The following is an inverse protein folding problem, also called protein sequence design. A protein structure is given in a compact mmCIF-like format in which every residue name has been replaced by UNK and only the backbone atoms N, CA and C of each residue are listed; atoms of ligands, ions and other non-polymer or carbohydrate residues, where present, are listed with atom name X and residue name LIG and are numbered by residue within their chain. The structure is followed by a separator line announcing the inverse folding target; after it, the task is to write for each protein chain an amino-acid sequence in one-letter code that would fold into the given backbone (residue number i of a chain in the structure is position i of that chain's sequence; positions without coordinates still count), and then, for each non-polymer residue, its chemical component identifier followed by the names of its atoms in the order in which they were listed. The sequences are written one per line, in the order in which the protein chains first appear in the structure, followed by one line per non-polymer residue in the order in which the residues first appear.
data_IF_982854096632
#
_entry.id   IF_982854096632
#
_cell.length_a   1.000
_cell.length_b   1.000
_cell.length_c   1.000
_cell.angle_alpha   90.00
_cell.angle_beta   90.00
_cell.angle_gamma   90.00
#
_symmetry.space_group_name_H-M   'P 1'
#
loop_
_entity.id
_entity.type
_entity.pdbx_description
1 polymer ?
#
# COMPACT_ATOMS: atom_id res chain seq x y z
N UNK A 1 -11.44 53.39 24.09
CA UNK A 1 -10.96 52.59 23.66
C UNK A 1 -10.71 51.00 24.75
N UNK A 2 -11.50 50.25 24.86
CA UNK A 2 -11.80 48.85 25.73
C UNK A 2 -11.90 48.20 24.96
N UNK A 3 -10.21 47.54 25.01
CA UNK A 3 -9.77 46.00 24.61
C UNK A 3 -10.30 44.87 25.41
N UNK A 4 -11.22 44.42 24.91
CA UNK A 4 -11.92 42.88 24.68
C UNK A 4 -11.00 41.76 24.03
N UNK A 5 -10.04 41.07 24.90
CA UNK A 5 -9.77 40.14 25.10
C UNK A 5 -10.54 38.84 24.27
N UNK A 6 -10.97 37.61 23.92
CA UNK A 6 -11.44 36.83 23.69
C UNK A 6 -10.90 35.83 24.08
N UNK A 7 -11.78 35.29 25.49
CA UNK A 7 -11.42 34.47 26.40
C UNK A 7 -11.63 32.62 25.88
N UNK A 8 -10.28 32.43 25.49
CA UNK A 8 -10.31 30.88 25.31
C UNK A 8 -10.72 30.57 25.92
N UNK A 9 -12.18 30.08 25.50
CA UNK A 9 -13.03 28.87 26.14
C UNK A 9 -12.03 27.50 25.85
N UNK A 10 -11.46 27.37 26.21
CA UNK A 10 -10.68 26.00 26.61
C UNK A 10 -11.69 24.49 26.92
N UNK A 11 -11.59 23.71 25.94
CA UNK A 11 -12.68 22.54 25.91
C UNK A 11 -11.88 21.84 27.58
N UNK A 12 -12.30 22.14 28.20
CA UNK A 12 -12.30 21.47 29.76
C UNK A 12 -12.83 19.83 29.77
N UNK A 13 -14.00 20.09 29.01
CA UNK A 13 -15.28 19.23 28.93
C UNK A 13 -14.56 17.91 28.28
N UNK A 14 -13.94 18.12 26.81
CA UNK A 14 -13.39 17.07 25.70
C UNK A 14 -12.52 16.45 26.86
N UNK A 15 -11.13 16.97 27.07
CA UNK A 15 -10.56 16.34 28.35
C UNK A 15 -10.92 15.91 29.13
N UNK A 16 -11.78 16.12 29.69
CA UNK A 16 -12.32 15.32 30.93
C UNK A 16 -12.72 14.14 30.47
N UNK A 17 -13.92 14.27 29.69
CA UNK A 17 -14.15 13.02 28.70
C UNK A 17 -13.51 12.25 28.29
N UNK A 18 -12.45 12.29 27.41
CA UNK A 18 -11.49 11.66 26.87
C UNK A 18 -10.36 11.07 28.27
N UNK A 19 -10.02 11.66 29.46
CA UNK A 19 -9.41 10.75 30.29
C UNK A 19 -10.70 9.90 31.23
N UNK A 20 -11.74 9.59 31.17
CA UNK A 20 -12.67 9.09 32.05
C UNK A 20 -12.49 7.74 30.74
N UNK A 21 -12.50 7.78 29.56
CA UNK A 21 -12.51 6.74 28.72
C UNK A 21 -11.64 6.26 28.66
N UNK A 22 -10.28 6.43 28.61
CA UNK A 22 -8.99 5.90 29.07
C UNK A 22 -9.23 5.21 30.11
N UNK A 23 -9.43 5.83 31.32
CA UNK A 23 -9.70 4.81 32.59
C UNK A 23 -10.17 3.18 32.34
N UNK A 24 -11.73 3.51 31.79
CA UNK A 24 -12.33 2.43 31.53
C UNK A 24 -11.60 1.26 30.44
N UNK A 25 -10.78 1.93 29.28
CA UNK A 25 -10.58 1.02 28.55
C UNK A 25 -9.09 0.00 29.14
N UNK A 26 -8.68 1.25 30.35
CA UNK A 26 -7.12 0.64 30.81
C UNK A 26 -7.75 -0.53 32.04
N UNK A 27 -8.95 0.07 32.50
CA UNK A 27 -9.79 -1.14 33.87
C UNK A 27 -9.99 -2.34 33.02
N UNK A 28 -10.65 -2.50 31.62
CA UNK A 28 -10.85 -3.38 31.09
C UNK A 28 -10.18 -4.18 30.62
N UNK A 29 -8.77 -3.92 30.43
CA UNK A 29 -7.25 -4.34 29.86
C UNK A 29 -6.87 -4.95 30.99
N UNK A 30 -7.00 -4.62 32.10
CA UNK A 30 -6.49 -5.00 33.18
C UNK A 30 -6.66 -6.17 33.79
N UNK A 31 -8.14 -6.62 33.17
CA UNK A 31 -8.87 -8.08 33.38
C UNK A 31 -8.86 -9.33 32.31
N UNK A 32 -8.05 -8.39 31.13
CA UNK A 32 -7.44 -9.49 30.16
C UNK A 32 -6.24 -9.63 29.87
N UNK A 33 -5.43 -11.05 30.19
CA UNK A 33 -4.12 -11.07 29.98
C UNK A 33 -3.68 -10.79 28.63
N UNK A 34 -2.50 -9.79 28.20
CA UNK A 34 -2.23 -9.58 27.01
C UNK A 34 -2.47 -8.70 26.73
N UNK A 35 -3.71 -8.11 26.74
CA UNK A 35 -4.58 -6.87 26.15
C UNK A 35 -4.24 -5.87 26.49
N UNK A 36 -3.55 -4.86 25.67
CA UNK A 36 -3.90 -3.11 26.26
C UNK A 36 -4.68 -2.25 26.06
N UNK A 37 -4.71 -1.33 26.93
CA UNK A 37 -5.79 -0.60 27.18
C UNK A 37 -6.23 0.20 25.19
N UNK A 38 -5.00 0.61 24.51
CA UNK A 38 -5.56 1.13 23.34
C UNK A 38 -5.92 -0.20 22.20
N UNK A 39 -5.90 -1.19 22.53
CA UNK A 39 -6.73 -2.20 21.87
C UNK A 39 -8.16 -2.37 22.27
N UNK A 40 -8.33 -2.27 23.82
CA UNK A 40 -9.65 -2.31 24.27
C UNK A 40 -10.34 -0.85 23.45
N UNK A 41 -9.84 0.61 22.99
CA UNK A 41 -10.23 1.54 22.78
C UNK A 41 -10.59 1.71 20.86
N UNK A 42 -9.40 0.70 20.56
CA UNK A 42 -9.74 0.82 18.85
C UNK A 42 -10.80 -0.19 18.84
N UNK A 43 -11.16 -1.68 19.63
CA UNK A 43 -12.25 -2.48 19.04
C UNK A 43 -13.59 -1.29 19.64
N UNK A 44 -13.48 -1.00 20.86
CA UNK A 44 -15.36 0.04 20.97
C UNK A 44 -15.33 0.75 19.88
N UNK A 45 -14.45 1.22 19.06
CA UNK A 45 -14.20 2.66 18.37
C UNK A 45 -15.09 1.71 16.97
N UNK A 46 -14.28 0.80 16.89
CA UNK A 46 -14.23 -0.13 15.42
C UNK A 46 -15.77 -0.52 15.81
N UNK A 47 -16.49 -1.59 16.71
CA UNK A 47 -17.70 -2.17 16.91
C UNK A 47 -18.44 -1.65 17.57
N UNK A 48 -18.48 0.24 17.37
CA UNK A 48 -19.21 1.23 17.51
C UNK A 48 -20.19 0.69 19.06
N UNK A 49 -19.31 0.34 20.02
CA UNK A 49 -19.65 0.29 21.30
C UNK A 49 -19.87 1.61 22.34
N UNK A 50 -20.82 1.49 23.25
CA UNK A 50 -20.59 2.60 24.60
C UNK A 50 -19.03 2.63 24.55
N UNK A 51 -18.45 4.01 24.89
CA UNK A 51 -16.94 4.15 25.13
C UNK A 51 -16.89 4.49 26.47
N UNK A 52 -18.20 5.00 27.48
CA UNK A 52 -17.85 5.23 28.60
C UNK A 52 -18.89 4.44 29.40
N UNK A 53 -18.65 3.05 28.75
CA UNK A 53 -19.26 2.05 30.02
C UNK A 53 -18.12 0.83 29.81
N UNK A 54 -17.29 0.02 30.72
CA UNK A 54 -16.87 -1.30 30.42
C UNK A 54 -17.40 -2.08 29.39
N UNK A 55 -16.13 -2.71 29.04
CA UNK A 55 -16.96 -4.20 27.84
C UNK A 55 -18.18 -5.25 28.84
N UNK A 56 -18.79 -5.71 28.42
CA UNK A 56 -19.47 -6.79 29.01
C UNK A 56 -18.53 -7.68 28.17
N UNK A 57 -19.26 -9.08 29.01
CA UNK A 57 -18.75 -10.05 28.75
C UNK A 57 -18.62 -10.77 27.58
N UNK A 58 -19.59 -10.34 26.92
CA UNK A 58 -19.77 -10.79 25.27
C UNK A 58 -18.12 -9.95 24.83
N UNK A 59 -18.47 -8.32 24.94
CA UNK A 59 -17.81 -7.98 24.54
C UNK A 59 -16.31 -7.92 24.87
N UNK A 60 -15.63 -8.62 25.94
CA UNK A 60 -14.58 -9.07 26.38
C UNK A 60 -13.86 -10.38 25.53
N UNK A 61 -15.18 -11.33 25.08
CA UNK A 61 -14.91 -12.26 24.62
C UNK A 61 -14.67 -12.09 23.36
N UNK A 62 -15.24 -11.25 22.42
CA UNK A 62 -15.20 -10.86 20.99
C UNK A 62 -13.57 -10.39 20.86
N UNK A 63 -12.94 -9.11 22.06
CA UNK A 63 -11.82 -8.91 22.03
C UNK A 63 -10.83 -9.96 21.73
N UNK A 64 -11.02 -10.68 22.57
CA UNK A 64 -9.77 -12.03 22.58
C UNK A 64 -9.74 -12.55 21.58
N UNK A 65 -11.23 -13.22 21.13
CA UNK A 65 -10.87 -13.90 19.37
C UNK A 65 -10.61 -13.04 18.50
N UNK A 66 -10.98 -11.56 18.37
CA UNK A 66 -10.26 -10.68 17.91
C UNK A 66 -8.86 -10.73 17.20
N UNK A 67 -8.48 -10.62 18.57
CA UNK A 67 -6.52 -10.42 19.19
C UNK A 67 -6.29 -11.49 18.75
N UNK A 68 -6.32 -12.99 18.83
CA UNK A 68 -6.17 -14.26 18.88
C UNK A 68 -6.33 -14.71 17.49
N UNK A 69 -7.16 -14.61 16.63
CA UNK A 69 -7.33 -14.37 15.08
C UNK A 69 -6.49 -13.68 14.29
N UNK A 70 -5.78 -12.24 14.75
CA UNK A 70 -5.01 -11.82 14.43
C UNK A 70 -3.84 -11.91 15.06
N UNK A 71 -3.46 -13.25 15.79
CA UNK A 71 -2.01 -13.67 16.28
C UNK A 71 -1.60 -14.28 15.15
N UNK A 72 -2.95 -15.56 14.90
CA UNK A 72 -3.10 -16.79 14.27
C UNK A 72 -2.43 -15.97 12.50
N UNK A 73 -3.04 -14.82 12.39
CA UNK A 73 -2.72 -14.35 11.08
C UNK A 73 -1.62 -13.94 10.74
N UNK A 74 -1.23 -12.89 11.56
CA UNK A 74 0.61 -12.83 11.76
C UNK A 74 1.53 -14.03 11.47
N UNK A 75 1.04 -14.89 12.72
CA UNK A 75 2.10 -16.19 12.71
C UNK A 75 1.99 -16.59 11.57
N UNK A 76 0.76 -16.94 10.90
CA UNK A 76 1.00 -17.47 9.22
C UNK A 76 1.56 -16.64 8.23
N UNK A 77 1.25 -15.62 8.49
CA UNK A 77 2.21 -14.48 7.58
C UNK A 77 3.83 -14.32 7.56
N UNK A 78 3.94 -14.93 8.94
CA UNK A 78 5.69 -14.72 9.40
C UNK A 78 5.98 -16.12 8.80
N UNK A 79 5.24 -16.91 9.00
CA UNK A 79 5.69 -18.56 8.77
C UNK A 79 5.92 -18.55 7.05
N UNK A 80 5.01 -18.24 6.22
CA UNK A 80 4.78 -17.54 4.72
C UNK A 80 6.38 -17.01 4.42
N UNK A 81 6.56 -16.34 5.44
CA UNK A 81 7.83 -15.86 4.83
C UNK A 81 8.94 -16.34 4.91
N UNK A 82 8.63 -16.58 6.45
CA UNK A 82 10.27 -17.05 6.62
C UNK A 82 10.20 -18.45 5.45
N UNK A 83 9.66 -19.45 5.40
CA UNK A 83 9.38 -20.39 4.08
C UNK A 83 9.95 -19.78 3.04
N UNK A 84 9.41 -18.55 2.61
CA UNK A 84 9.96 -17.79 0.89
C UNK A 84 11.26 -17.16 1.07
N UNK A 85 11.73 -16.78 2.72
CA UNK A 85 13.04 -16.60 2.68
C UNK A 85 13.89 -17.65 2.58
N UNK A 86 13.61 -18.44 2.73
CA UNK A 86 14.76 -19.90 2.66
C UNK A 86 14.63 -20.47 1.46
N UNK A 87 13.72 -20.24 0.60
CA UNK A 87 13.12 -20.66 -0.96
C UNK A 87 14.09 -19.72 -1.24
N UNK A 88 14.26 -18.45 -1.23
CA UNK A 88 15.19 -17.61 -1.27
C UNK A 88 16.75 -17.60 -1.50
N UNK A 89 17.02 -18.37 -0.14
CA UNK A 89 18.63 -18.71 -0.14
C UNK A 89 18.81 -19.96 -0.66
N UNK A 90 17.95 -20.77 -0.65
CA UNK A 90 18.49 -22.34 -1.74
C UNK A 90 18.40 -21.50 -3.08
N UNK A 91 17.93 -20.75 -3.68
CA UNK A 91 17.65 -20.20 -5.09
C UNK A 91 18.87 -19.19 -5.40
N UNK A 92 18.79 -18.61 -4.43
CA UNK A 92 20.14 -17.41 -4.48
C UNK A 92 21.50 -17.79 -4.64
N UNK A 93 21.69 -18.85 -5.38
CA UNK A 93 23.34 -20.06 -5.73
C UNK A 93 24.39 -19.26 -6.32
N UNK A 94 25.77 -18.88 -6.04
CA UNK A 94 26.03 -18.09 -7.25
C UNK A 94 26.10 -18.26 -8.60
N UNK A 95 25.82 -19.47 -9.33
CA UNK A 95 25.51 -19.56 -10.46
C UNK A 95 24.98 -19.20 -11.17
N UNK A 96 23.19 -19.09 -10.07
CA UNK A 96 22.19 -18.23 -10.46
C UNK A 96 22.03 -16.41 -10.73
N UNK A 97 22.82 -16.17 -9.34
CA UNK A 97 23.36 -14.83 -9.21
C UNK A 97 23.96 -14.37 -10.54
N UNK A 98 25.52 -15.14 -10.55
CA UNK A 98 25.74 -14.66 -12.20
C UNK A 98 25.44 -14.66 -13.42
N UNK A 99 24.53 -15.79 -13.65
CA UNK A 99 23.27 -15.94 -14.36
C UNK A 99 22.31 -14.46 -14.32
N UNK A 100 21.80 -13.90 -13.62
CA UNK A 100 21.02 -12.84 -13.29
C UNK A 100 22.41 -11.30 -13.30
N UNK A 101 23.16 -11.53 -13.24
CA UNK A 101 24.12 -10.44 -13.19
C UNK A 101 24.32 -10.46 -14.98
N UNK A 102 24.81 -11.49 -15.15
CA UNK A 102 24.80 -11.22 -17.18
C UNK A 102 23.66 -10.76 -17.79
N UNK A 103 22.83 -11.33 -17.22
CA UNK A 103 21.48 -10.51 -18.21
C UNK A 103 21.40 -9.36 -17.42
N UNK A 104 21.55 -8.60 -16.56
CA UNK A 104 21.30 -7.36 -16.72
C UNK A 104 22.20 -6.27 -16.98
N UNK A 105 23.50 -6.82 -17.10
CA UNK A 105 24.39 -6.05 -18.02
C UNK A 105 24.27 -4.96 -18.53
N UNK A 106 23.44 -5.26 -19.57
CA UNK A 106 22.73 -4.56 -20.65
C UNK A 106 21.58 -3.82 -20.52
N UNK A 107 20.74 -3.33 -19.65
CA UNK A 107 19.70 -2.99 -18.81
C UNK A 107 19.78 -1.73 -18.93
N UNK A 108 20.91 -0.99 -18.60
CA UNK A 108 21.14 0.43 -18.63
C UNK A 108 20.51 0.97 -20.09
N UNK A 109 20.78 0.48 -20.92
CA UNK A 109 20.33 0.69 -22.28
C UNK A 109 19.01 0.99 -22.81
N UNK A 110 18.20 0.60 -21.72
CA UNK A 110 16.89 -0.48 -22.22
C UNK A 110 15.77 -0.26 -20.88
N UNK A 111 16.34 1.00 -19.94
CA UNK A 111 15.32 1.27 -18.87
C UNK A 111 16.16 2.55 -18.20
N UNK A 112 15.52 3.46 -17.25
CA UNK A 112 16.09 4.51 -16.10
C UNK A 112 15.99 4.19 -15.16
N UNK A 113 16.98 4.76 -13.98
CA UNK A 113 17.04 4.47 -12.97
C UNK A 113 15.73 4.40 -11.68
N UNK A 114 15.23 5.87 -11.96
CA UNK A 114 13.99 5.26 -11.30
C UNK A 114 12.87 4.28 -11.17
N UNK A 115 12.96 3.93 -12.89
CA UNK A 115 12.06 2.25 -13.22
C UNK A 115 12.87 1.58 -12.40
N UNK A 116 14.78 1.20 -12.53
CA UNK A 116 14.97 0.25 -11.54
C UNK A 116 14.81 0.58 -10.00
N UNK A 117 14.79 1.63 -9.48
CA UNK A 117 14.64 1.68 -7.96
C UNK A 117 13.52 1.22 -7.35
N UNK A 118 11.97 1.62 -7.96
CA UNK A 118 10.77 1.27 -7.45
C UNK A 118 10.24 -0.30 -7.99
N UNK A 119 11.06 -0.44 -8.96
CA UNK A 119 11.29 -2.04 -8.88
C UNK A 119 11.73 -3.07 -7.83
N UNK A 120 12.60 -2.72 -7.37
CA UNK A 120 14.17 -2.97 -6.22
C UNK A 120 12.94 -2.72 -4.94
N UNK A 121 12.71 -1.51 -4.73
CA UNK A 121 12.07 -1.03 -3.32
C UNK A 121 10.61 -1.98 -3.44
N UNK A 122 9.65 -2.17 -4.58
CA UNK A 122 8.50 -3.18 -4.19
C UNK A 122 8.56 -4.31 -4.37
N UNK A 123 10.13 -4.81 -4.18
CA UNK A 123 10.47 -6.36 -4.08
C UNK A 123 10.90 -6.72 -2.63
N UNK A 124 10.79 -5.64 -1.81
CA UNK A 124 11.33 -5.69 -0.54
C UNK A 124 10.22 -6.05 0.33
N UNK A 125 9.27 -5.97 -0.08
CA UNK A 125 7.88 -7.09 0.46
C UNK A 125 7.85 -8.08 0.28
N UNK A 126 8.63 -9.04 -0.67
CA UNK A 126 8.70 -10.21 -1.14
C UNK A 126 9.12 -10.60 -0.34
N UNK A 127 10.23 -10.13 0.63
CA UNK A 127 11.01 -11.12 1.42
C UNK A 127 10.77 -10.40 3.18
N UNK A 128 9.80 -9.45 3.21
CA UNK A 128 9.26 -9.01 4.58
C UNK A 128 10.82 -7.59 4.86
N UNK A 129 11.26 -7.06 4.25
CA UNK A 129 12.07 -5.78 4.24
C UNK A 129 10.73 -4.74 4.44
N UNK A 130 11.39 -3.87 5.19
CA UNK A 130 10.23 -2.63 5.29
C UNK A 130 10.04 -1.64 4.12
N UNK A 131 9.19 -1.53 3.53
CA UNK A 131 8.91 -0.64 2.69
C UNK A 131 9.67 0.76 2.93
N UNK A 132 10.57 1.09 2.09
CA UNK A 132 11.45 2.51 2.05
C UNK A 132 11.65 3.57 0.83
N UNK A 133 10.98 5.01 1.20
CA UNK A 133 11.01 5.79 0.16
C UNK A 133 12.15 5.80 -0.75
N UNK A 134 13.18 5.38 -0.16
CA UNK A 134 14.44 5.72 -1.23
C UNK A 134 15.72 4.61 -0.74
N UNK A 135 16.71 4.35 -1.82
CA UNK A 135 17.55 3.27 -1.47
C UNK A 135 19.03 4.10 -0.68
N UNK A 136 19.27 3.81 0.28
CA UNK A 136 20.53 4.20 1.26
C UNK A 136 21.47 2.75 1.51
N UNK A 137 22.31 3.29 2.16
CA UNK A 137 23.66 2.43 2.41
C UNK A 137 22.87 1.34 3.18
N UNK A 138 22.50 1.55 4.28
CA UNK A 138 21.83 0.36 5.03
C UNK A 138 20.94 -0.57 4.39
N UNK A 139 19.82 -0.12 3.34
CA UNK A 139 19.14 -0.92 2.32
C UNK A 139 20.13 -1.85 2.30
N UNK A 140 21.52 -1.52 1.15
CA UNK A 140 22.18 -2.17 0.26
C UNK A 140 22.73 -3.40 1.76
N UNK A 141 23.01 -2.73 2.72
CA UNK A 141 23.37 -4.13 4.01
C UNK A 141 22.67 -4.89 4.40
N UNK A 142 21.43 -4.53 4.81
CA UNK A 142 20.41 -5.55 4.79
C UNK A 142 20.47 -6.88 3.47
N UNK A 143 20.42 -6.05 2.26
CA UNK A 143 20.30 -7.38 1.46
C UNK A 143 21.64 -8.01 1.24
N UNK A 144 22.87 -7.71 1.63
CA UNK A 144 23.42 -8.58 1.98
C UNK A 144 23.99 -9.64 2.62
N UNK A 145 23.49 -9.18 3.54
CA UNK A 145 23.18 -9.58 5.10
C UNK A 145 22.39 -11.16 4.82
N UNK A 146 20.98 -10.61 3.91
CA UNK A 146 19.83 -11.54 3.10
C UNK A 146 20.62 -12.32 2.98
N UNK A 147 21.51 -12.32 1.30
CA UNK A 147 21.85 -13.51 0.65
C UNK A 147 23.42 -12.52 0.37
N UNK A 148 24.32 -13.39 1.42
CA UNK A 148 26.18 -13.09 1.25
C UNK A 148 26.64 -13.74 0.20
N UNK A 149 25.65 -14.60 -0.87
CA UNK A 149 26.33 -14.36 -2.02
C UNK A 149 26.27 -13.23 -3.11
N UNK A 150 25.65 -12.56 -2.92
CA UNK A 150 25.40 -11.21 -3.60
C UNK A 150 26.17 -10.39 -3.33
N UNK A 151 27.48 -10.28 -2.54
CA UNK A 151 28.57 -9.39 -1.82
C UNK A 151 29.89 -9.61 -3.36
N UNK A 152 29.75 -10.74 -3.91
CA UNK A 152 30.38 -10.54 -4.26
C UNK A 152 30.92 -10.23 -6.15
N UNK A 153 29.65 -9.54 -6.29
CA UNK A 153 28.79 -8.66 -7.45
C UNK A 153 29.67 -7.18 -6.77
N UNK A 154 30.65 -6.93 -8.03
CA UNK A 154 30.64 -5.18 -7.68
C UNK A 154 29.56 -4.58 -8.86
N UNK A 155 28.93 -3.65 -7.90
CA UNK A 155 27.96 -2.56 -8.83
C UNK A 155 28.54 -1.40 -8.57
N UNK A 156 29.71 -0.65 -7.90
CA UNK A 156 30.89 0.48 -8.67
C UNK A 156 32.11 0.80 -9.28
N UNK A 157 32.14 -0.79 -9.77
CA UNK A 157 33.39 -0.61 -11.22
C UNK A 157 32.41 -1.39 -12.77
N UNK A 158 32.77 -0.28 -13.81
CA UNK A 158 32.35 -0.39 -15.03
C UNK A 158 31.54 0.13 -15.54
N UNK A 159 31.38 1.71 -15.12
CA UNK A 159 30.56 2.28 -16.11
C UNK A 159 30.32 3.80 -15.05
N UNK A 160 29.41 4.51 -16.10
CA UNK A 160 28.65 5.85 -15.00
C UNK A 160 27.73 5.12 -13.97
N UNK A 161 27.81 6.09 -13.01
CA UNK A 161 27.17 5.73 -11.28
C UNK A 161 25.84 5.60 -11.62
N UNK A 162 25.09 6.00 -13.02
CA UNK A 162 23.59 5.94 -13.28
C UNK A 162 23.35 4.28 -13.63
N UNK A 163 24.27 4.44 -14.79
CA UNK A 163 24.27 2.61 -14.92
C UNK A 163 24.60 1.95 -14.14
N UNK A 164 25.65 1.96 -13.15
CA UNK A 164 25.81 1.19 -11.61
C UNK A 164 24.68 1.43 -11.26
N UNK A 165 23.71 1.73 -10.57
CA UNK A 165 22.88 2.33 -10.03
C UNK A 165 21.44 1.26 -10.11
N UNK A 166 21.38 1.53 -11.90
CA UNK A 166 20.48 1.07 -12.26
C UNK A 166 20.81 -0.39 -12.39
N UNK A 167 21.51 -1.14 -12.97
CA UNK A 167 22.19 -2.93 -12.80
C UNK A 167 21.82 -3.41 -11.28
N UNK A 168 22.59 -2.31 -10.68
CA UNK A 168 22.38 -2.78 -9.17
C UNK A 168 20.59 -2.98 -8.41
N UNK A 169 20.13 -2.12 -8.82
CA UNK A 169 18.38 -2.27 -8.19
C UNK A 169 17.89 -3.40 -9.18
N UNK A 170 18.03 -3.60 -10.37
CA UNK A 170 17.82 -4.71 -11.15
C UNK A 170 18.10 -6.06 -10.35
N UNK A 171 19.12 -6.43 -10.49
CA UNK A 171 19.90 -7.21 -10.18
C UNK A 171 19.44 -7.66 -8.43
N UNK A 172 19.43 -6.69 -7.51
CA UNK A 172 18.67 -7.25 -6.39
C UNK A 172 17.06 -7.39 -6.44
N UNK A 173 16.39 -6.47 -7.33
CA UNK A 173 15.00 -6.72 -7.68
C UNK A 173 14.69 -7.69 -8.12
N UNK A 174 15.25 -8.69 -8.83
CA UNK A 174 15.25 -10.00 -9.65
C UNK A 174 15.58 -10.91 -8.69
N UNK A 175 16.46 -10.69 -7.87
CA UNK A 175 17.44 -11.25 -7.15
C UNK A 175 16.05 -11.60 -5.87
N UNK A 176 15.46 -11.19 -5.18
CA UNK A 176 14.64 -10.95 -4.02
C UNK A 176 12.76 -11.67 -4.80
N UNK A 177 12.71 -11.71 -5.64
CA UNK A 177 11.64 -12.47 -6.94
C UNK A 177 11.77 -13.82 -6.92
N UNK A 178 13.23 -14.14 -6.57
CA UNK A 178 13.79 -15.77 -7.30
C UNK A 178 12.40 -16.71 -6.45
N UNK A 179 12.19 -16.42 -5.25
CA UNK A 179 11.12 -17.57 -4.17
C UNK A 179 10.32 -18.11 -5.37
N UNK A 180 9.48 -16.80 -6.43
CA UNK A 180 8.15 -17.03 -6.65
C UNK A 180 8.05 -17.31 -8.47
N UNK A 181 9.32 -17.34 -8.65
CA UNK A 181 9.81 -17.50 -10.04
C UNK A 181 10.21 -18.84 -10.50
N UNK A 182 9.36 -19.37 -11.81
CA UNK A 182 9.99 -20.91 -12.01
C UNK A 182 11.40 -20.85 -12.94
N UNK A 183 12.04 -21.84 -12.60
CA UNK A 183 13.18 -21.95 -13.93
C UNK A 183 14.18 -21.54 -13.87
N UNK A 184 15.25 -21.23 -14.94
CA UNK A 184 16.56 -20.59 -14.68
C UNK A 184 16.62 -19.15 -15.21
N UNK A 185 17.28 -18.20 -14.79
CA UNK A 185 17.19 -16.79 -15.33
C UNK A 185 17.47 -16.65 -17.48
N UNK A 186 16.52 -16.16 -17.82
CA UNK A 186 16.89 -16.51 -19.11
C UNK A 186 18.20 -15.39 -18.88
N UNK A 187 19.12 -15.90 -20.63
CA UNK A 187 20.46 -14.85 -20.71
C UNK A 187 20.35 -13.45 -21.20
N UNK A 188 18.79 -13.52 -22.07
CA UNK A 188 18.26 -12.19 -22.79
C UNK A 188 18.08 -11.04 -21.73
N UNK A 189 18.30 -10.04 -21.66
CA UNK A 189 18.48 -8.85 -20.38
C UNK A 189 16.76 -8.52 -20.70
N UNK A 190 15.74 -8.47 -22.16
CA UNK A 190 14.60 -7.93 -22.51
C UNK A 190 13.68 -9.07 -21.39
N UNK A 191 14.06 -10.74 -22.04
CA UNK A 191 13.51 -12.00 -21.23
C UNK A 191 13.40 -11.65 -20.14
N UNK A 192 15.07 -11.89 -19.57
CA UNK A 192 14.71 -11.53 -17.70
C UNK A 192 14.43 -11.23 -16.96
N UNK A 193 13.96 -9.93 -17.29
CA UNK A 193 13.00 -8.41 -17.04
C UNK A 193 11.88 -8.56 -17.07
N UNK A 194 11.26 -9.08 -18.45
CA UNK A 194 9.93 -9.83 -18.43
C UNK A 194 9.56 -11.08 -17.74
N UNK A 195 10.67 -12.13 -17.30
CA UNK A 195 10.39 -13.24 -16.57
C UNK A 195 10.36 -12.77 -14.94
N UNK A 196 11.06 -11.82 -14.75
CA UNK A 196 10.94 -11.06 -13.12
C UNK A 196 9.69 -10.31 -12.59
N UNK A 197 8.72 -9.64 -13.40
CA UNK A 197 8.03 -9.00 -13.62
C UNK A 197 8.07 -7.73 -14.24
N UNK A 198 9.37 -7.27 -14.77
CA UNK A 198 9.80 -6.00 -14.38
C UNK A 198 8.75 -5.29 -15.39
N UNK A 199 8.65 -5.65 -16.75
CA UNK A 199 7.79 -4.87 -18.27
C UNK A 199 5.99 -4.57 -17.87
N UNK A 200 5.76 -5.22 -16.32
CA UNK A 200 4.46 -4.68 -16.04
C UNK A 200 4.51 -4.08 -14.76
N UNK A 201 6.05 -3.56 -14.66
CA UNK A 201 6.06 -1.93 -14.30
C UNK A 201 6.08 -0.52 -14.61
N UNK A 202 7.15 -0.80 -16.03
CA UNK A 202 7.11 0.20 -16.91
C UNK A 202 5.45 0.32 -17.77
N UNK A 203 4.43 -0.55 -18.07
CA UNK A 203 3.56 -0.13 -18.34
C UNK A 203 2.88 0.32 -17.31
N UNK A 204 2.78 0.09 -16.30
CA UNK A 204 2.21 0.17 -14.87
C UNK A 204 2.56 1.64 -14.70
N UNK A 205 3.75 2.03 -14.61
CA UNK A 205 4.22 3.60 -14.21
C UNK A 205 3.75 4.48 -15.74
N UNK A 206 4.16 3.84 -17.06
CA UNK A 206 3.31 5.08 -18.26
C UNK A 206 1.94 5.47 -17.72
N UNK A 207 1.07 4.10 -17.51
CA UNK A 207 -0.15 4.46 -16.92
C UNK A 207 -0.39 5.27 -15.35
N UNK A 208 0.54 5.55 -14.66
CA UNK A 208 0.37 5.42 -13.33
C UNK A 208 0.53 7.03 -13.47
N UNK A 209 1.92 7.54 -14.37
CA UNK A 209 2.68 8.88 -14.44
C UNK A 209 1.76 9.62 -15.28
N UNK A 210 0.92 8.93 -16.47
CA UNK A 210 -0.31 9.82 -17.26
C UNK A 210 -1.32 9.69 -16.34
N UNK A 211 -2.01 8.63 -15.43
CA UNK A 211 -2.98 8.79 -14.21
C UNK A 211 -2.21 10.24 -13.27
N UNK A 212 -0.95 9.98 -12.94
CA UNK A 212 -1.07 11.23 -11.84
C UNK A 212 -1.02 12.29 -12.21
N UNK A 213 -0.27 12.99 -13.73
CA UNK A 213 -0.40 13.77 -14.31
C UNK A 213 -1.96 14.56 -14.73
N UNK A 214 -2.40 13.09 -14.96
CA UNK A 214 -3.86 13.75 -14.80
C UNK A 214 -5.02 14.10 -13.57
N UNK A 215 -4.77 13.29 -12.81
CA UNK A 215 -4.95 13.61 -11.22
C UNK A 215 -4.60 14.95 -10.74
N UNK A 216 -2.55 15.24 -10.89
CA UNK A 216 -2.64 16.00 -10.42
C UNK A 216 -3.30 17.89 -11.34
N UNK A 217 -3.52 17.53 -12.91
CA UNK A 217 -4.09 18.40 -13.34
C UNK A 217 -5.42 18.80 -13.22
N UNK A 218 -6.20 17.89 -12.79
CA UNK A 218 -7.68 17.84 -12.60
C UNK A 218 -7.47 18.70 -11.21
N UNK A 219 -7.25 17.68 -9.75
CA UNK A 219 -6.84 18.96 -8.92
C UNK A 219 -6.42 20.35 -8.88
N UNK A 220 -5.96 20.87 -10.09
CA UNK A 220 -5.36 22.10 -9.89
C UNK A 220 -6.42 22.69 -10.76
N UNK A 221 -7.06 22.08 -11.51
CA UNK A 221 -8.57 22.47 -12.55
C UNK A 221 -9.62 22.68 -11.67
N UNK A 222 -9.23 22.31 -9.92
CA UNK A 222 -10.62 22.43 -9.29
C UNK A 222 -12.04 21.14 -9.82
N UNK A 223 -11.48 20.05 -10.64
CA UNK A 223 -11.82 18.79 -11.06
C UNK A 223 -11.73 17.95 -10.18
N UNK A 224 -12.88 17.04 -9.34
CA UNK A 224 -13.15 16.07 -8.31
C UNK A 224 -12.32 15.14 -8.95
N UNK A 225 -11.31 14.35 -7.58
CA UNK A 225 -10.92 13.21 -8.64
C UNK A 225 -11.41 12.09 -8.20
N UNK A 226 -10.86 10.69 -8.31
CA UNK A 226 -11.66 9.47 -8.46
C UNK A 226 -11.95 9.14 -7.34
N UNK A 227 -11.78 9.48 -6.01
CA UNK A 227 -12.06 8.96 -4.78
C UNK A 227 -13.61 9.35 -4.61
N UNK A 228 -13.68 10.48 -4.87
CA UNK A 228 -14.54 11.73 -4.88
C UNK A 228 -15.92 10.72 -5.90
N UNK A 229 -15.50 11.05 -6.81
CA UNK A 229 -16.40 10.14 -7.78
C UNK A 229 -16.98 8.28 -7.57
N UNK A 230 -15.97 8.07 -6.75
CA UNK A 230 -16.43 6.73 -6.19
C UNK A 230 -17.07 6.65 -5.07
N UNK A 231 -17.23 7.87 -4.55
CA UNK A 231 -18.13 8.49 -2.92
C UNK A 231 -19.49 8.86 -3.74
N UNK A 232 -19.42 10.23 -4.97
CA UNK A 232 -20.70 10.02 -5.01
C UNK A 232 -21.58 9.15 -6.33
N UNK A 233 -20.70 7.86 -6.22
CA UNK A 233 -21.79 6.40 -6.83
C UNK A 233 -22.03 5.70 -5.86
N UNK A 234 -21.51 6.02 -4.28
CA UNK A 234 -21.70 4.76 -3.38
C UNK A 234 -20.43 3.37 -3.60
N UNK A 235 -19.41 3.99 -4.77
CA UNK A 235 -18.15 2.78 -4.61
C UNK A 235 -17.31 2.64 -3.46
N UNK A 236 -16.59 1.40 -3.07
CA UNK A 236 -16.03 1.79 -2.38
C UNK A 236 -14.70 2.19 -3.29
N UNK A 237 -14.17 3.00 -1.85
CA UNK A 237 -13.16 4.31 -2.34
C UNK A 237 -11.78 3.79 -2.64
N UNK A 238 -11.40 2.49 -2.47
CA UNK A 238 -10.05 1.38 -3.00
C UNK A 238 -10.97 0.33 -3.95
N UNK A 239 -9.84 -0.21 -4.66
CA UNK A 239 -10.24 -1.36 -5.17
C UNK A 239 -10.26 -1.59 -6.74
N UNK A 240 -10.58 -2.77 -7.29
CA UNK A 240 -10.85 -2.54 -8.62
C UNK A 240 -12.82 -2.65 -9.10
N UNK A 241 -12.95 -1.44 -9.40
CA UNK A 241 -13.88 -1.69 -10.26
C UNK A 241 -14.44 -2.09 -11.52
N UNK A 242 -15.75 -2.38 -11.93
CA UNK A 242 -15.89 -2.82 -13.29
C UNK A 242 -16.55 -2.21 -14.27
N UNK A 243 -17.08 -1.86 -15.50
CA UNK A 243 -17.67 -0.87 -15.96
C UNK A 243 -19.12 -1.43 -15.57
N UNK A 244 -19.56 -2.33 -15.09
CA UNK A 244 -20.88 -3.19 -14.93
C UNK A 244 -21.32 -2.22 -13.62
N UNK A 245 -20.08 -2.59 -12.68
CA UNK A 245 -20.90 -2.01 -11.47
C UNK A 245 -20.88 -0.46 -11.40
N UNK A 246 -19.82 0.45 -12.06
CA UNK A 246 -20.00 1.67 -12.01
C UNK A 246 -21.30 2.10 -12.91
N UNK A 247 -22.13 1.52 -14.32
CA UNK A 247 -23.40 1.61 -14.29
C UNK A 247 -24.28 1.55 -13.08
N UNK A 248 -24.35 0.15 -12.50
CA UNK A 248 -25.26 -0.38 -11.25
C UNK A 248 -25.28 0.94 -10.34
N UNK A 249 -23.89 1.12 -10.11
CA UNK A 249 -23.85 2.30 -9.01
C UNK A 249 -24.53 3.74 -9.43
N UNK A 250 -24.06 4.45 -11.01
CA UNK A 250 -25.13 5.18 -11.46
C UNK A 250 -26.65 5.18 -11.26
N UNK A 251 -26.90 4.39 -11.86
CA UNK A 251 -28.64 3.55 -11.59
C UNK A 251 -29.23 3.71 -10.18
N UNK A 252 -28.46 3.52 -9.27
CA UNK A 252 -28.94 3.53 -8.29
C UNK A 252 -29.22 4.79 -7.47
N UNK A 253 -27.32 5.63 -7.51
CA UNK A 253 -27.99 7.38 -7.13
C UNK A 253 -28.42 8.22 -8.07
N UNK A 254 -28.65 8.18 -9.15
CA UNK A 254 -29.32 8.43 -10.31
C UNK A 254 -31.00 8.78 -9.90
N UNK A 255 -31.39 7.48 -9.38
CA UNK A 255 -32.68 7.54 -8.95
C UNK A 255 -33.11 8.07 -7.48
N UNK A 256 -31.97 8.47 -6.44
CA UNK A 256 -31.83 9.31 -5.36
C UNK A 256 -31.91 10.21 -5.73
N UNK A 257 -30.71 11.11 -6.65
CA UNK A 257 -30.76 12.15 -7.01
C UNK A 257 -31.83 12.95 -7.97
N UNK A 258 -32.86 11.96 -8.38
CA UNK A 258 -33.24 12.40 -9.18
C UNK A 258 -34.59 13.99 -8.77
N UNK A 259 -34.47 14.82 -9.67
CA UNK A 259 -35.15 15.83 -9.18
C UNK A 259 -36.39 15.84 -8.78
N UNK A 260 -37.14 15.22 -9.81
CA UNK A 260 -38.69 14.38 -9.25
C UNK A 260 -39.02 13.72 -8.09
N UNK A 261 -37.95 13.25 -7.54
CA UNK A 261 -37.59 12.84 -6.52
C UNK A 261 -37.17 13.77 -5.44
N UNK A 262 -37.17 14.97 -5.19
CA UNK A 262 -36.91 15.58 -4.19
C UNK A 262 -35.13 16.10 -4.71
N UNK A 263 -34.59 15.58 -5.33
CA UNK A 263 -32.59 15.57 -6.07
C UNK A 263 -32.95 17.22 -6.47
N UNK A 264 -31.46 17.42 -6.16
CA UNK A 264 -31.43 18.54 -7.28
C UNK A 264 -30.60 18.07 -8.52
N UNK A 265 -30.60 19.58 -9.49
CA UNK A 265 -30.44 19.01 -10.80
C UNK A 265 -28.64 19.22 -10.71
N UNK A 266 -28.29 20.23 -9.95
CA UNK A 266 -26.38 20.04 -9.37
C UNK A 266 -26.15 18.55 -9.07
N UNK A 267 -26.41 17.53 -8.06
CA UNK A 267 -26.65 16.45 -7.61
C UNK A 267 -26.48 15.74 -8.73
N UNK A 268 -27.59 15.83 -9.57
CA UNK A 268 -27.57 14.85 -10.97
C UNK A 268 -26.73 15.10 -11.86
N UNK A 269 -26.46 16.41 -11.85
CA UNK A 269 -25.13 16.67 -13.17
C UNK A 269 -23.73 16.03 -12.42
N UNK A 270 -23.45 16.42 -11.31
CA UNK A 270 -22.24 15.64 -10.32
C UNK A 270 -22.07 14.24 -10.17
N UNK A 271 -23.22 13.43 -10.58
CA UNK A 271 -23.72 12.35 -10.42
C UNK A 271 -23.13 11.79 -11.97
N UNK A 272 -23.86 12.41 -13.02
CA UNK A 272 -23.63 12.08 -14.62
C UNK A 272 -22.06 12.27 -14.95
N UNK A 273 -21.37 13.61 -14.45
CA UNK A 273 -20.41 13.21 -14.87
C UNK A 273 -19.25 12.24 -13.91
N UNK A 274 -19.31 12.23 -12.79
CA UNK A 274 -18.61 11.02 -11.83
C UNK A 274 -19.06 9.35 -12.36
N UNK A 275 -20.19 9.15 -12.88
CA UNK A 275 -19.71 8.05 -13.72
C UNK A 275 -18.69 7.79 -15.28
N UNK A 276 -19.31 9.40 -15.96
CA UNK A 276 -18.27 9.65 -17.04
C UNK A 276 -16.63 9.45 -17.06
N UNK A 277 -16.56 10.18 -15.73
CA UNK A 277 -14.86 10.26 -15.18
C UNK A 277 -14.46 8.36 -15.02
N UNK A 278 -15.42 8.04 -14.53
CA UNK A 278 -14.88 6.57 -14.00
C UNK A 278 -14.35 5.67 -14.90
N UNK A 279 -15.80 5.96 -15.77
CA UNK A 279 -15.32 4.77 -17.08
C UNK A 279 -14.69 5.21 -17.76
N UNK A 280 -14.28 6.50 -18.57
CA UNK A 280 -13.18 6.59 -19.29
C UNK A 280 -11.57 6.38 -18.17
N UNK A 281 -11.49 6.50 -16.76
CA UNK A 281 -10.87 5.88 -16.27
C UNK A 281 -10.40 4.44 -16.48
N UNK A 282 -11.46 3.24 -16.74
CA UNK A 282 -11.33 2.38 -17.07
C UNK A 282 -10.88 1.55 -18.50
N UNK A 283 -10.54 2.69 -19.45
CA UNK A 283 -10.00 2.08 -20.30
C UNK A 283 -10.87 1.54 -21.61
N UNK A 284 -12.26 1.83 -21.83
CA UNK A 284 -12.16 1.24 -22.86
C UNK A 284 -12.43 2.22 -24.36
#
# INVERSE_FOLDING_TARGET
MSSDSPAGFHDSGAVSLQARRWRICSQDASAMPGVTARQVHIFKVEQRLDRDRPLSDDGRRALLELIDNHRRQVHGEAAVLAERIQRLKRRATPHRLGAIDGAVESAPSITTSDSAVCFLLDALETVGLQRRDRIDQALWSDLEELIPSGKVFDFTSGGPEEDNLIRRCLFWGVVLRLPTLEGDPPQDTADCLAWCGYACHDRGRARSASQWWSDHADRMAGRPGRELDRRLLGLPAEGRITVEAVKAAYKAAAREAHPDLGGSAEQMTAIIQAKERLIQGLGL
#
